data_IF_466400518025
#
_entry.id   IF_466400518025
#
_cell.length_a   1.000
_cell.length_b   1.000
_cell.length_c   1.000
_cell.angle_alpha   90.00
_cell.angle_beta   90.00
_cell.angle_gamma   90.00
#
_symmetry.space_group_name_H-M   'P 1'
#
loop_
_entity.id
_entity.type
_entity.pdbx_description
1 polymer ?
#
# COMPACT_ATOMS: atom_id res chain seq x y z
N UNK A 1 -9.94 25.46 35.60
CA UNK A 1 -9.37 25.55 34.67
C UNK A 1 -8.27 25.04 34.23
N UNK A 2 -7.39 24.26 35.50
CA UNK A 2 -6.45 22.96 34.98
C UNK A 2 -7.11 21.68 34.34
N UNK A 3 -8.63 21.50 35.04
CA UNK A 3 -8.67 19.99 34.44
C UNK A 3 -9.80 19.95 33.46
N UNK A 4 -9.75 21.41 32.83
CA UNK A 4 -9.92 21.82 31.09
C UNK A 4 -8.74 20.94 29.78
N UNK A 5 -7.59 21.49 30.43
CA UNK A 5 -6.68 20.90 29.66
C UNK A 5 -5.87 19.92 29.53
N UNK A 6 -6.38 19.11 30.73
CA UNK A 6 -5.78 17.51 30.88
C UNK A 6 -6.97 16.89 29.92
N UNK A 7 -8.32 17.17 29.49
CA UNK A 7 -9.25 16.87 28.90
C UNK A 7 -8.98 16.48 27.46
N UNK A 8 -8.33 18.23 26.94
CA UNK A 8 -7.60 17.95 25.89
C UNK A 8 -7.31 17.51 25.31
N UNK A 9 -5.88 16.71 26.28
CA UNK A 9 -4.59 16.05 25.55
C UNK A 9 -5.36 14.55 25.59
N UNK A 10 -6.43 14.07 26.12
CA UNK A 10 -6.34 12.98 26.40
C UNK A 10 -7.56 12.67 25.21
N UNK A 11 -7.99 13.82 24.38
CA UNK A 11 -8.98 13.32 23.33
C UNK A 11 -7.63 13.42 22.03
N UNK A 12 -6.84 14.43 21.80
CA UNK A 12 -5.81 14.47 20.62
C UNK A 12 -5.13 13.02 20.61
N UNK A 13 -4.82 12.14 21.80
CA UNK A 13 -4.17 11.06 21.62
C UNK A 13 -5.57 9.83 21.65
N UNK A 14 -6.67 9.77 21.73
CA UNK A 14 -7.72 9.06 21.47
C UNK A 14 -7.84 9.63 19.71
N UNK A 15 -7.89 10.68 18.71
CA UNK A 15 -8.06 10.90 17.88
C UNK A 15 -7.02 10.42 17.27
N UNK A 16 -5.43 10.50 16.85
CA UNK A 16 -4.16 9.82 16.57
C UNK A 16 -4.76 8.30 16.78
N UNK A 17 -5.43 7.81 17.64
CA UNK A 17 -5.34 6.13 17.77
C UNK A 17 -6.33 5.39 16.11
N UNK A 18 -7.87 6.57 16.00
CA UNK A 18 -8.75 5.91 15.33
C UNK A 18 -8.12 6.56 13.96
N UNK A 19 -7.56 7.65 13.18
CA UNK A 19 -6.82 7.92 12.40
C UNK A 19 -6.08 6.19 11.88
N UNK A 20 -5.22 6.13 12.51
CA UNK A 20 -4.59 4.63 12.45
C UNK A 20 -5.45 3.79 11.74
N UNK A 21 -6.56 3.37 12.59
CA UNK A 21 -7.06 2.37 12.74
C UNK A 21 -8.36 2.76 11.41
N UNK A 22 -8.36 3.64 10.80
CA UNK A 22 -9.35 4.04 9.45
C UNK A 22 -8.08 4.19 8.97
N UNK A 23 -7.29 3.92 8.02
CA UNK A 23 -6.48 4.10 7.25
C UNK A 23 -6.62 2.28 7.08
N UNK A 24 -6.38 1.72 8.40
CA UNK A 24 -6.85 0.19 7.84
C UNK A 24 -8.38 0.10 7.11
N UNK A 25 -9.36 0.40 7.37
CA UNK A 25 -10.56 -0.40 7.09
C UNK A 25 -11.02 0.77 6.09
N UNK A 26 -10.51 2.26 5.52
CA UNK A 26 -10.28 2.47 4.39
C UNK A 26 -9.74 1.48 3.06
N UNK A 27 -8.60 0.83 3.53
CA UNK A 27 -8.25 -0.46 2.72
C UNK A 27 -9.02 -1.21 2.04
N UNK A 28 -9.31 -2.08 3.07
CA UNK A 28 -9.61 -2.82 3.12
C UNK A 28 -11.26 -2.21 2.24
N UNK A 29 -11.76 -1.30 2.36
CA UNK A 29 -13.08 -1.13 1.81
C UNK A 29 -12.43 -0.62 0.05
N UNK A 30 -11.23 0.09 -0.18
CA UNK A 30 -11.17 -0.17 -1.60
C UNK A 30 -10.51 -1.14 -1.92
N UNK A 31 -10.22 -2.62 -1.38
CA UNK A 31 -10.24 -3.50 -2.15
C UNK A 31 -11.39 -4.48 -1.58
N UNK A 32 -12.48 -4.36 -1.55
CA UNK A 32 -13.66 -4.81 -1.54
C UNK A 32 -14.55 -5.69 -2.97
N UNK A 33 -14.62 -6.79 -3.16
CA UNK A 33 -15.29 -7.05 -4.23
C UNK A 33 -14.43 -7.12 -5.21
N UNK A 34 -14.64 -6.62 -6.93
CA UNK A 34 -14.01 -6.77 -7.78
C UNK A 34 -13.83 -5.49 -8.13
N UNK A 35 -13.85 -4.33 -7.73
CA UNK A 35 -13.84 -3.09 -8.13
C UNK A 35 -12.37 -2.41 -8.50
N UNK A 36 -11.47 -3.10 -7.07
CA UNK A 36 -9.98 -2.79 -6.89
C UNK A 36 -9.28 -3.25 -8.49
N UNK A 37 -9.86 -4.51 -9.02
CA UNK A 37 -8.80 -5.10 -9.95
C UNK A 37 -8.49 -3.72 -11.22
N UNK A 38 -9.14 -3.20 -12.15
CA UNK A 38 -8.63 -1.87 -12.48
C UNK A 38 -7.98 -0.68 -12.33
N UNK A 39 -7.72 -0.83 -10.94
CA UNK A 39 -7.08 0.35 -10.28
C UNK A 39 -5.69 -0.31 -8.93
N UNK A 40 -5.31 -1.71 -9.44
CA UNK A 40 -4.72 -2.36 -8.46
C UNK A 40 -2.94 -2.08 -8.40
N UNK A 41 -2.91 -0.91 -9.04
CA UNK A 41 -1.62 -0.63 -9.43
C UNK A 41 -1.28 0.68 -8.40
N UNK A 42 -2.67 1.73 -8.87
CA UNK A 42 -2.80 2.53 -7.83
C UNK A 42 -3.32 2.41 -6.31
N UNK A 43 -4.18 1.04 -5.95
CA UNK A 43 -4.19 0.87 -4.64
C UNK A 43 -2.83 0.19 -4.04
N UNK A 44 -2.02 -0.29 -4.70
CA UNK A 44 -0.27 -0.84 -4.31
C UNK A 44 0.68 0.22 -3.68
N UNK A 45 0.01 1.01 -4.69
CA UNK A 45 1.43 2.47 -4.59
C UNK A 45 0.52 3.28 -3.47
N UNK A 46 -0.85 3.16 -2.85
CA UNK A 46 -1.11 4.00 -2.10
C UNK A 46 -0.70 3.48 -0.38
N UNK A 47 -0.65 1.96 -0.60
CA UNK A 47 -0.39 1.21 0.56
C UNK A 47 1.25 1.39 0.63
N UNK A 48 2.08 1.26 -0.22
CA UNK A 48 3.56 1.35 -0.29
C UNK A 48 3.65 3.20 0.16
N UNK A 49 3.19 4.22 -0.05
CA UNK A 49 2.54 5.33 0.33
C UNK A 49 2.89 5.54 1.94
N UNK A 50 1.81 5.06 2.38
CA UNK A 50 1.40 4.39 4.23
C UNK A 50 2.46 3.79 4.50
N UNK A 51 3.07 3.05 4.08
CA UNK A 51 4.84 1.94 4.43
C UNK A 51 5.26 2.82 4.52
N UNK A 52 5.96 3.39 3.64
CA UNK A 52 6.96 4.62 4.00
C UNK A 52 7.37 5.98 4.82
N UNK A 53 5.88 6.39 5.30
CA UNK A 53 5.55 7.49 6.05
C UNK A 53 5.95 6.72 7.43
N UNK A 54 5.14 5.36 7.49
CA UNK A 54 4.99 4.49 9.01
C UNK A 54 6.54 4.34 9.57
N UNK A 55 7.35 4.19 8.41
CA UNK A 55 8.79 2.82 9.04
C UNK A 55 9.51 4.66 9.10
N UNK A 56 10.59 4.12 10.07
CA UNK A 56 11.63 5.03 9.70
C UNK A 56 13.27 4.35 8.98
N UNK A 57 12.64 4.85 7.53
CA UNK A 57 13.65 3.81 6.43
C UNK A 57 14.92 4.79 6.29
N UNK A 58 15.80 4.17 5.69
CA UNK A 58 17.11 4.33 5.39
C UNK A 58 16.87 5.43 4.01
N UNK A 59 17.91 5.91 3.51
CA UNK A 59 17.92 6.68 2.42
C UNK A 59 17.63 5.66 1.14
N UNK A 60 18.11 4.55 1.36
CA UNK A 60 18.53 3.67 0.60
C UNK A 60 16.78 2.89 0.03
N UNK A 61 16.32 2.62 1.32
CA UNK A 61 15.27 2.03 0.98
C UNK A 61 14.34 3.11 1.08
N UNK A 62 14.18 3.96 0.86
CA UNK A 62 13.45 4.98 0.91
C UNK A 62 13.49 5.00 -0.72
N UNK A 63 14.65 5.56 -1.66
CA UNK A 63 14.72 5.45 -3.06
C UNK A 63 13.92 3.88 -3.87
N UNK A 64 14.62 3.24 -3.17
CA UNK A 64 13.96 1.94 -3.42
C UNK A 64 12.64 1.91 -4.12
N UNK A 65 11.71 2.60 -2.66
CA UNK A 65 10.20 2.68 -2.25
C UNK A 65 9.92 3.63 -3.98
N UNK A 66 10.43 4.56 -3.72
CA UNK A 66 10.53 6.13 -4.74
C UNK A 66 10.21 5.19 -6.05
N UNK A 67 11.17 4.47 -6.36
CA UNK A 67 11.25 3.94 -7.94
C UNK A 67 10.52 2.79 -7.79
N UNK A 68 9.96 2.20 -6.91
CA UNK A 68 8.57 1.14 -7.13
C UNK A 68 7.21 1.79 -6.89
N UNK A 69 7.24 3.14 -6.53
CA UNK A 69 6.11 3.81 -6.65
C UNK A 69 6.24 4.58 -8.16
N UNK A 70 7.06 4.72 -8.56
CA UNK A 70 6.68 5.84 -9.83
C UNK A 70 6.72 4.45 -11.34
N UNK A 71 7.23 3.23 -10.39
CA UNK A 71 6.78 2.51 -11.35
C UNK A 71 5.27 1.23 -11.63
N UNK A 72 5.10 1.48 -10.05
CA UNK A 72 3.67 1.54 -10.39
C UNK A 72 2.47 2.18 -11.05
N UNK A 73 2.83 3.54 -10.96
CA UNK A 73 2.69 5.15 -11.78
C UNK A 73 2.29 4.27 -13.20
N UNK A 74 3.34 4.19 -13.52
CA UNK A 74 3.57 3.94 -15.16
C UNK A 74 3.09 2.53 -15.57
N UNK A 75 3.28 1.48 -14.75
CA UNK A 75 1.55 0.74 -14.95
C UNK A 75 0.30 0.55 -14.97
N UNK A 76 0.20 1.79 -13.88
CA UNK A 76 -1.62 1.92 -13.79
C UNK A 76 -1.91 2.80 -15.16
N UNK A 77 -0.74 3.62 -15.65
CA UNK A 77 -1.31 4.34 -17.13
C UNK A 77 -1.35 3.30 -18.10
N UNK A 78 -0.59 2.25 -18.18
CA UNK A 78 -0.71 1.16 -18.70
C UNK A 78 -1.38 0.29 -18.96
N UNK A 79 -2.23 0.11 -17.92
CA UNK A 79 -3.53 -1.12 -17.50
C UNK A 79 -4.67 -0.05 -18.29
N UNK A 80 -4.63 1.24 -17.88
CA UNK A 80 -5.78 1.99 -18.52
C UNK A 80 -5.60 2.41 -19.75
N UNK A 81 -4.54 1.65 -20.74
CA UNK A 81 -4.82 1.87 -21.97
C UNK A 81 -4.32 0.63 -22.42
N UNK A 82 -4.43 -0.54 -21.88
CA UNK A 82 -4.75 -2.24 -21.94
C UNK A 82 -3.52 -2.75 -22.31
N UNK A 83 -2.54 -1.22 -21.87
CA UNK A 83 -0.90 -2.91 -21.87
C UNK A 83 -0.72 -3.06 -20.81
N UNK A 84 0.47 -4.18 -20.96
CA UNK A 84 1.31 -5.14 -19.92
C UNK A 84 2.88 -5.03 -20.12
N UNK A 85 3.05 -5.02 -19.23
CA UNK A 85 4.91 -4.54 -18.99
C UNK A 85 5.29 -5.75 -17.65
N UNK A 86 5.36 -7.36 -18.30
CA UNK A 86 5.97 -7.43 -17.46
C UNK A 86 7.46 -7.78 -16.58
N UNK A 87 8.34 -7.53 -17.29
CA UNK A 87 9.14 -6.67 -16.77
C UNK A 87 9.42 -5.50 -15.24
N UNK A 88 8.72 -4.49 -16.15
CA UNK A 88 8.13 -3.94 -14.56
C UNK A 88 7.54 -4.62 -13.58
N UNK A 89 6.46 -5.34 -13.86
CA UNK A 89 5.96 -6.45 -12.58
C UNK A 89 6.92 -6.85 -11.71
N UNK A 90 7.25 -7.79 -12.39
CA UNK A 90 8.31 -8.42 -11.61
C UNK A 90 9.43 -7.72 -10.94
N UNK A 91 9.84 -6.71 -10.97
CA UNK A 91 10.76 -5.68 -9.97
C UNK A 91 9.94 -5.25 -9.26
N UNK A 92 8.63 -4.85 -9.21
CA UNK A 92 7.78 -4.37 -8.43
C UNK A 92 7.41 -5.03 -6.92
N UNK A 93 7.14 -6.73 -7.75
CA UNK A 93 6.67 -7.30 -6.85
C UNK A 93 8.50 -7.78 -5.91
N UNK A 94 9.64 -8.01 -6.52
CA UNK A 94 10.85 -8.20 -6.14
C UNK A 94 10.90 -7.08 -4.78
N UNK A 95 10.83 -5.76 -5.00
CA UNK A 95 10.50 -4.62 -4.62
C UNK A 95 10.01 -5.23 -3.14
N UNK A 96 8.79 -4.96 -3.40
CA UNK A 96 8.15 -5.56 -2.34
C UNK A 96 8.27 -6.87 -1.48
N UNK A 97 8.71 -7.88 -2.10
CA UNK A 97 9.21 -8.72 -1.34
C UNK A 97 10.47 -8.39 -0.04
N UNK A 98 10.91 -7.51 -0.86
CA UNK A 98 12.36 -7.23 -0.10
C UNK A 98 11.51 -6.39 1.51
N UNK A 99 10.63 -5.46 1.03
CA UNK A 99 9.85 -4.82 1.96
C UNK A 99 9.32 -5.59 2.77
N UNK A 100 8.66 -6.58 2.89
CA UNK A 100 7.82 -7.65 3.47
C UNK A 100 8.70 -8.28 4.25
N UNK A 101 9.98 -8.91 3.64
CA UNK A 101 11.04 -8.92 4.89
C UNK A 101 11.69 -8.27 5.72
N UNK A 102 10.99 -7.03 6.22
CA UNK A 102 11.81 -6.22 6.80
C UNK A 102 11.37 -6.30 8.26
N UNK A 103 12.27 -6.73 9.01
CA UNK A 103 11.61 -7.00 10.54
C UNK A 103 10.99 -5.45 11.21
N UNK A 104 11.38 -4.37 10.57
CA UNK A 104 11.09 -2.89 11.44
C UNK A 104 9.63 -2.89 11.07
N UNK A 105 8.89 -3.36 9.94
CA UNK A 105 7.48 -3.43 9.99
C UNK A 105 6.77 -4.14 10.89
N UNK A 106 5.67 -3.33 11.63
CA UNK A 106 4.67 -3.90 12.23
C UNK A 106 4.13 -4.87 11.79
N UNK A 107 3.30 -6.35 12.30
CA UNK A 107 2.82 -7.14 11.45
C UNK A 107 2.10 -7.01 10.74
N UNK A 108 0.79 -5.70 11.32
CA UNK A 108 -0.02 -5.37 10.33
C UNK A 108 0.53 -5.03 9.36
N UNK A 109 1.85 -3.89 8.92
CA UNK A 109 2.02 -3.88 7.46
C UNK A 109 2.70 -4.98 7.12
N UNK A 110 3.03 -5.93 7.85
CA UNK A 110 3.56 -6.80 6.57
C UNK A 110 2.04 -7.87 5.97
N UNK A 111 1.08 -7.86 6.76
CA UNK A 111 0.12 -8.33 6.17
C UNK A 111 -0.56 -7.81 5.13
N UNK A 112 -0.50 -5.94 5.61
CA UNK A 112 -0.69 -5.57 4.02
C UNK A 112 0.07 -5.96 2.87
N UNK A 113 1.77 -5.80 2.85
CA UNK A 113 2.36 -6.22 1.69
C UNK A 113 2.01 -7.54 1.27
N UNK A 114 1.93 -8.19 2.04
CA UNK A 114 1.54 -9.85 1.52
C UNK A 114 0.26 -10.03 0.66
N UNK A 115 -0.75 -9.20 0.96
CA UNK A 115 -1.75 -8.88 0.11
C UNK A 115 -1.73 -8.26 -1.00
N UNK A 116 -0.75 -7.16 -1.08
CA UNK A 116 -0.31 -6.62 -1.96
C UNK A 116 -0.19 -7.69 -3.16
N UNK A 117 0.85 -8.99 -2.56
CA UNK A 117 1.84 -9.55 -3.53
C UNK A 117 0.96 -10.66 -3.79
N UNK A 118 -0.05 -11.00 -3.46
CA UNK A 118 -1.14 -11.79 -4.09
C UNK A 118 -2.42 -11.40 -4.78
N UNK A 119 -2.10 -9.61 -4.32
CA UNK A 119 -3.45 -9.51 -5.74
C UNK A 119 -2.42 -8.71 -6.91
N UNK A 120 -1.24 -8.95 -7.34
CA UNK A 120 -0.27 -8.52 -8.00
C UNK A 120 -0.20 -9.57 -8.80
N UNK A 121 -0.02 -11.18 -7.86
CA UNK A 121 0.11 -12.42 -8.47
C UNK A 121 -0.97 -12.67 -9.42
N UNK A 122 -2.67 -12.51 -8.92
CA UNK A 122 -3.45 -12.21 -9.69
C UNK A 122 -4.08 -11.66 -10.34
N UNK A 123 -3.63 -10.73 -10.53
CA UNK A 123 -2.88 -9.69 -11.62
C UNK A 123 -2.41 -10.42 -12.69
N UNK A 124 -0.94 -11.24 -12.34
CA UNK A 124 -0.26 -11.65 -13.24
C UNK A 124 -0.79 -12.83 -14.10
N UNK A 125 -1.54 -13.45 -12.88
CA UNK A 125 -2.16 -15.27 -13.69
C UNK A 125 -3.56 -15.19 -14.63
N UNK A 126 -4.04 -13.81 -14.31
CA UNK A 126 -5.74 -13.98 -13.98
C UNK A 126 -6.17 -12.97 -14.88
N UNK A 127 -5.27 -11.44 -15.55
CA UNK A 127 -5.83 -10.29 -15.98
C UNK A 127 -6.64 -10.54 -17.15
N UNK A 128 -6.25 -11.56 -18.01
CA UNK A 128 -7.07 -11.64 -19.19
C UNK A 128 -8.42 -12.27 -18.75
N UNK A 129 -8.51 -12.81 -17.85
CA UNK A 129 -10.23 -13.12 -17.33
C UNK A 129 -10.73 -12.46 -16.46
N UNK A 130 -10.45 -11.15 -16.28
CA UNK A 130 -10.56 -10.15 -15.36
C UNK A 130 -11.74 -9.42 -16.53
N UNK A 131 -13.17 -9.45 -15.66
CA UNK A 131 -14.30 -8.70 -16.57
C UNK A 131 -13.88 -7.39 -15.93
N UNK A 132 -14.31 -6.41 -16.95
CA UNK A 132 -14.21 -4.93 -16.61
C UNK A 132 -15.73 -4.08 -16.51
#
# INVERSE_FOLDING_TARGET
>A
MKQSMTAMLILASVTSIAFAQDWYHDRDERYHGDQWRPHVFSHVRQDLDHIGSARNASEKENARLGRTKEELTKMQADLDQGRFDNGLLNDVVDSIKKSANDQRLSPRDRDVLSDDLARLHDYQVNHNHWTH
#
